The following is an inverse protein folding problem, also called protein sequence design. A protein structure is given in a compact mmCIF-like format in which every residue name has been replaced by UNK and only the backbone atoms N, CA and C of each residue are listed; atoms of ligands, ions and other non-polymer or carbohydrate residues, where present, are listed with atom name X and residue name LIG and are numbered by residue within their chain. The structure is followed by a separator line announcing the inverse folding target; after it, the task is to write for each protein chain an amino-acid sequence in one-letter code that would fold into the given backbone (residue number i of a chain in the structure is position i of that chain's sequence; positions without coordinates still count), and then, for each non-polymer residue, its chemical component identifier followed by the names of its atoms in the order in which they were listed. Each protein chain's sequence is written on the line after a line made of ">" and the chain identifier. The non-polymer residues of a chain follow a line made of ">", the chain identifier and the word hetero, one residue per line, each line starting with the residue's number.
data_IF_361560961513
#
_entry.id   IF_361560961513
#
_cell.length_a   1.000
_cell.length_b   1.000
_cell.length_c   1.000
_cell.angle_alpha   90.00
_cell.angle_beta   90.00
_cell.angle_gamma   90.00
#
_symmetry.space_group_name_H-M   'P 1'
#
loop_
_entity.id
_entity.type
_entity.pdbx_description
1 polymer ?
#
# COMPACT_ATOMS: atom_id res chain seq x y z
N UNK A 1 15.31 14.95 -5.07
CA UNK A 1 15.97 15.78 -5.05
C UNK A 1 15.08 17.29 -5.80
N UNK A 2 14.73 18.13 -5.15
CA UNK A 2 14.12 19.46 -5.45
C UNK A 2 15.41 20.36 -5.44
N UNK A 3 15.46 20.98 -6.64
CA UNK A 3 16.14 22.38 -7.08
C UNK A 3 15.29 23.31 -7.12
N UNK A 4 16.19 24.12 -6.34
CA UNK A 4 15.74 25.82 -6.33
C UNK A 4 16.43 26.77 -6.87
N UNK A 5 16.38 28.16 -6.87
CA UNK A 5 16.88 29.01 -7.74
C UNK A 5 18.52 29.17 -7.49
N UNK A 6 18.58 28.67 -6.18
CA UNK A 6 20.15 28.70 -5.77
C UNK A 6 21.00 27.87 -4.91
N UNK A 7 19.85 26.95 -4.81
CA UNK A 7 20.42 25.66 -4.12
C UNK A 7 19.49 24.51 -4.47
N UNK A 8 20.23 22.86 -4.37
CA UNK A 8 19.06 21.69 -4.11
C UNK A 8 19.32 21.26 -2.70
N UNK A 9 18.52 20.53 -2.86
CA UNK A 9 18.26 19.64 -1.21
C UNK A 9 18.40 18.24 -1.87
N UNK A 10 18.84 16.99 -0.96
CA UNK A 10 18.87 15.89 -0.71
C UNK A 10 18.08 15.81 0.27
N UNK A 11 16.73 14.73 0.14
CA UNK A 11 15.64 14.74 1.04
C UNK A 11 15.28 13.00 1.11
N UNK A 12 15.24 12.57 2.27
CA UNK A 12 14.91 10.86 2.31
C UNK A 12 13.37 10.99 2.49
N UNK A 13 12.56 10.31 1.85
CA UNK A 13 11.33 9.82 2.38
C UNK A 13 11.58 8.74 3.26
N UNK A 14 11.25 8.54 4.25
CA UNK A 14 11.42 7.84 5.86
C UNK A 14 10.48 7.91 6.29
N UNK A 15 9.66 6.34 6.34
CA UNK A 15 8.41 6.17 6.87
C UNK A 15 7.15 6.85 6.36
N UNK A 16 6.71 7.55 5.13
CA UNK A 16 6.05 8.17 4.63
C UNK A 16 6.28 10.03 4.93
N UNK A 17 7.58 10.31 5.44
CA UNK A 17 7.95 11.57 5.87
C UNK A 17 8.96 12.17 4.98
N UNK A 18 9.27 13.48 4.34
CA UNK A 18 10.29 13.76 3.87
C UNK A 18 11.02 14.45 4.92
N UNK A 19 12.51 14.01 4.94
CA UNK A 19 13.31 14.47 5.72
C UNK A 19 14.40 15.01 5.20
N UNK A 20 14.99 16.55 5.20
CA UNK A 20 16.06 16.77 4.67
C UNK A 20 17.42 16.06 5.22
N UNK A 21 18.22 16.18 4.68
CA UNK A 21 19.37 15.41 4.76
C UNK A 21 20.62 16.34 4.29
N UNK A 22 20.98 17.28 3.20
CA UNK A 22 21.70 17.74 3.12
C UNK A 22 21.42 18.78 2.03
N UNK A 23 21.90 19.87 2.35
CA UNK A 23 21.94 20.78 0.77
C UNK A 23 23.07 20.99 0.07
N UNK A 24 23.02 20.98 -1.22
CA UNK A 24 24.21 21.40 -1.95
C UNK A 24 23.59 22.51 -2.94
N UNK A 25 25.31 22.69 -2.94
CA UNK A 25 25.35 24.19 -4.40
C UNK A 25 24.75 23.62 -6.01
N UNK A 26 24.30 24.46 -6.31
CA UNK A 26 23.66 24.59 -7.57
C UNK A 26 24.92 23.44 -8.53
N UNK A 27 26.00 24.24 -8.16
CA UNK A 27 27.23 23.32 -9.27
C UNK A 27 27.76 21.88 -8.87
N UNK A 28 27.68 21.61 -7.58
CA UNK A 28 28.17 19.99 -7.44
C UNK A 28 26.40 19.30 -7.73
N UNK A 29 25.05 19.94 -8.10
CA UNK A 29 24.18 19.18 -7.98
C UNK A 29 24.08 19.13 -9.76
N UNK A 30 24.41 19.88 -10.38
CA UNK A 30 24.76 19.32 -12.07
C UNK A 30 25.54 18.29 -12.47
N UNK A 31 26.68 18.00 -11.41
CA UNK A 31 27.52 16.66 -11.92
C UNK A 31 27.08 16.03 -10.94
N UNK A 32 26.47 15.39 -9.70
CA UNK A 32 25.58 14.65 -9.14
C UNK A 32 24.60 14.26 -10.13
N UNK A 33 23.82 14.99 -10.75
CA UNK A 33 22.37 14.68 -11.56
C UNK A 33 23.38 13.81 -13.06
N UNK A 34 24.32 14.10 -13.77
CA UNK A 34 25.43 13.85 -14.94
C UNK A 34 25.97 12.35 -14.53
N UNK A 35 26.17 12.42 -12.88
CA UNK A 35 26.35 11.02 -12.44
C UNK A 35 25.63 9.52 -12.39
N UNK A 36 24.33 10.45 -11.89
CA UNK A 36 23.31 9.58 -11.28
C UNK A 36 22.91 9.48 -13.00
N UNK A 37 22.64 9.89 -14.35
CA UNK A 37 22.32 9.37 -15.77
C UNK A 37 22.95 8.22 -15.72
N UNK A 38 24.59 8.75 -15.96
CA UNK A 38 25.18 7.90 -16.23
C UNK A 38 25.16 6.36 -15.80
N UNK A 39 24.96 6.71 -14.29
CA UNK A 39 24.73 5.00 -13.54
C UNK A 39 23.75 4.51 -14.14
N UNK A 40 22.36 5.02 -14.23
CA UNK A 40 20.90 4.98 -14.66
C UNK A 40 20.72 4.53 -16.16
N UNK A 41 21.54 4.63 -16.98
CA UNK A 41 21.64 4.30 -18.15
C UNK A 41 20.81 5.36 -19.10
N UNK A 42 21.02 6.38 -18.44
CA UNK A 42 20.15 8.14 -18.84
C UNK A 42 20.87 9.05 -19.96
N UNK A 43 20.63 9.16 -21.10
CA UNK A 43 20.55 10.46 -21.72
C UNK A 43 21.51 11.60 -21.01
N UNK A 44 22.49 11.55 -20.98
CA UNK A 44 23.77 13.30 -20.13
C UNK A 44 23.07 14.41 -20.91
N UNK A 45 23.35 13.99 -21.98
CA UNK A 45 22.85 15.56 -22.49
C UNK A 45 21.73 16.32 -22.89
N UNK A 46 20.49 15.22 -22.74
CA UNK A 46 19.17 15.36 -22.72
C UNK A 46 18.31 16.16 -21.79
N UNK A 47 17.90 17.30 -21.23
CA UNK A 47 17.15 18.23 -20.18
C UNK A 47 16.14 18.65 -20.75
N UNK A 48 15.12 18.57 -21.57
CA UNK A 48 14.55 19.12 -21.60
C UNK A 48 12.97 18.54 -21.76
N UNK A 49 13.30 16.60 -21.76
CA UNK A 49 12.06 15.82 -21.44
C UNK A 49 12.57 14.85 -20.34
N UNK A 50 11.25 14.24 -19.76
CA UNK A 50 11.67 13.61 -18.62
C UNK A 50 12.02 12.05 -19.06
N UNK A 51 13.09 11.59 -17.77
CA UNK A 51 13.85 10.09 -18.22
C UNK A 51 13.58 9.52 -16.93
N UNK A 52 13.46 8.00 -17.31
CA UNK A 52 13.48 7.10 -16.35
C UNK A 52 14.12 6.06 -16.83
N UNK A 53 14.72 5.51 -15.59
CA UNK A 53 16.20 4.46 -15.69
C UNK A 53 15.91 3.95 -14.33
N UNK A 54 17.22 2.67 -14.25
CA UNK A 54 17.22 1.78 -13.52
C UNK A 54 18.73 1.97 -13.13
N UNK A 55 19.28 1.01 -11.87
CA UNK A 55 20.74 1.14 -11.30
C UNK A 55 20.92 0.09 -10.39
N UNK A 56 21.48 -0.63 -10.30
CA UNK A 56 21.75 -1.19 -9.06
C UNK A 56 23.09 -1.02 -8.68
N UNK A 57 23.45 -1.14 -7.29
CA UNK A 57 24.13 -0.62 -6.46
C UNK A 57 24.53 -1.63 -5.02
N UNK A 58 25.72 -1.86 -4.75
CA UNK A 58 25.79 -2.71 -3.68
C UNK A 58 26.42 -2.20 -2.70
N UNK A 59 24.99 -2.48 -1.34
CA UNK A 59 25.89 -1.44 -0.01
C UNK A 59 25.55 -2.72 1.28
N UNK A 60 26.72 -2.85 1.84
CA UNK A 60 27.31 -3.69 3.18
C UNK A 60 26.93 -4.73 2.47
N UNK A 61 27.07 -5.26 1.07
CA UNK A 61 27.22 -6.74 0.79
C UNK A 61 25.59 -7.22 0.21
N UNK A 62 24.55 -6.01 0.10
CA UNK A 62 23.60 -6.26 -0.43
C UNK A 62 23.24 -6.38 -1.56
N UNK A 63 22.58 -6.48 -2.72
CA UNK A 63 22.56 -5.66 -3.98
C UNK A 63 21.04 -4.98 -4.09
N UNK A 64 21.14 -3.49 -4.04
CA UNK A 64 19.76 -2.43 -4.11
C UNK A 64 19.58 -2.51 -5.87
N UNK A 65 18.31 -2.96 -5.59
CA UNK A 65 17.66 -2.37 -7.16
C UNK A 65 16.98 -0.85 -6.96
N UNK A 66 17.30 0.47 -7.70
CA UNK A 66 16.56 1.65 -7.68
C UNK A 66 16.30 1.82 -8.62
N UNK A 67 15.06 2.59 -9.17
CA UNK A 67 14.62 2.57 -10.17
C UNK A 67 14.73 4.91 -9.71
N UNK A 68 15.06 5.38 -10.96
CA UNK A 68 15.60 6.56 -11.05
C UNK A 68 14.28 7.37 -12.03
N UNK A 69 13.68 8.34 -11.55
CA UNK A 69 13.10 9.30 -12.59
C UNK A 69 13.91 10.52 -12.39
N UNK A 70 13.98 11.57 -13.85
CA UNK A 70 14.46 12.72 -14.07
C UNK A 70 13.31 13.42 -14.55
N UNK A 71 13.04 14.58 -14.31
CA UNK A 71 11.82 15.52 -14.43
C UNK A 71 12.43 16.85 -14.81
N UNK A 72 12.35 17.49 -15.94
CA UNK A 72 12.76 18.89 -15.98
C UNK A 72 12.20 19.76 -15.26
N UNK A 73 12.41 20.90 -14.88
CA UNK A 73 11.67 21.46 -13.89
C UNK A 73 12.37 23.04 -14.25
N UNK A 74 11.96 24.55 -13.69
CA UNK A 74 12.34 25.41 -13.87
C UNK A 74 13.86 25.80 -13.06
N UNK A 75 14.43 25.20 -12.41
CA UNK A 75 15.45 26.00 -11.87
C UNK A 75 16.56 24.51 -12.26
N UNK A 76 16.04 23.22 -12.94
CA UNK A 76 16.96 22.37 -13.30
C UNK A 76 16.46 21.28 -13.36
N UNK A 77 17.08 20.05 -13.51
CA UNK A 77 16.61 18.79 -13.09
C UNK A 77 16.21 18.35 -11.77
N UNK A 78 15.19 17.97 -11.73
CA UNK A 78 14.24 17.11 -10.42
C UNK A 78 14.79 15.37 -10.72
N UNK A 79 15.71 14.93 -9.36
CA UNK A 79 15.48 13.71 -9.61
C UNK A 79 14.61 12.86 -8.21
N UNK A 80 14.43 11.79 -8.72
CA UNK A 80 13.62 10.80 -7.62
C UNK A 80 14.25 9.55 -7.67
N UNK A 81 14.54 8.55 -6.46
CA UNK A 81 15.17 7.49 -6.64
C UNK A 81 14.59 7.00 -5.85
N UNK A 82 13.87 5.80 -5.99
CA UNK A 82 13.23 4.72 -5.57
C UNK A 82 13.92 3.15 -5.29
N UNK A 83 14.53 2.84 -3.86
CA UNK A 83 15.20 1.72 -3.80
C UNK A 83 13.93 0.73 -3.73
N UNK A 84 14.11 -0.21 -4.41
CA UNK A 84 12.67 -1.32 -4.97
C UNK A 84 13.64 -2.41 -3.52
N UNK A 85 12.30 -3.07 -2.70
CA UNK A 85 13.05 -4.17 -2.09
C UNK A 85 12.93 -5.77 -2.86
N UNK A 86 14.12 -6.35 -2.41
CA UNK A 86 13.46 -7.78 -2.48
C UNK A 86 12.87 -8.60 -1.91
N UNK A 87 12.49 -10.08 -2.48
CA UNK A 87 11.91 -11.06 -2.01
C UNK A 87 12.10 -11.67 -0.73
N UNK A 88 13.21 -11.45 -0.56
CA UNK A 88 13.61 -11.94 1.20
C UNK A 88 13.60 -11.15 1.97
N UNK A 89 12.89 -9.88 1.57
CA UNK A 89 12.90 -8.90 2.66
C UNK A 89 10.83 -8.73 2.97
N UNK A 90 10.47 -9.59 2.27
CA UNK A 90 8.79 -9.74 2.60
C UNK A 90 8.16 -10.54 3.74
N UNK A 91 7.83 -9.74 4.77
CA UNK A 91 7.13 -9.44 5.91
C UNK A 91 6.03 -10.72 6.00
N UNK A 92 6.12 -11.67 6.80
CA UNK A 92 4.88 -12.70 6.95
C UNK A 92 3.78 -11.42 7.30
N UNK A 93 2.37 -12.20 7.24
CA UNK A 93 1.08 -11.36 7.48
C UNK A 93 0.95 -10.98 8.51
N UNK A 94 1.77 -11.83 10.14
CA UNK A 94 1.53 -11.32 11.40
C UNK A 94 3.10 -10.56 11.48
N UNK A 95 3.49 -10.41 10.80
CA UNK A 95 4.80 -9.45 11.39
C UNK A 95 4.67 -7.73 10.61
N UNK A 96 3.52 -7.69 9.60
CA UNK A 96 2.92 -6.46 9.23
C UNK A 96 2.23 -5.62 10.58
N UNK A 97 1.87 -6.31 11.17
CA UNK A 97 1.55 -5.37 12.37
C UNK A 97 0.21 -5.67 12.59
N UNK A 98 -0.77 -6.39 11.31
CA UNK A 98 -2.08 -5.82 11.81
C UNK A 98 -2.58 -6.49 13.19
N UNK A 99 -3.19 -6.50 14.10
CA UNK A 99 -4.37 -6.86 15.06
C UNK A 99 -4.77 -8.50 14.64
N UNK A 100 -4.39 -9.19 15.71
CA UNK A 100 -4.92 -10.64 15.79
C UNK A 100 -6.13 -11.52 15.05
N UNK A 101 -7.31 -10.67 14.87
CA UNK A 101 -8.43 -10.57 14.60
C UNK A 101 -8.43 -10.86 13.39
N UNK A 102 -7.57 -9.50 12.89
CA UNK A 102 -7.29 -9.23 11.14
C UNK A 102 -6.40 -10.58 10.49
N UNK A 103 -5.61 -10.97 11.03
CA UNK A 103 -4.47 -11.90 10.32
C UNK A 103 -5.42 -13.48 10.98
N UNK A 104 -5.88 -13.63 11.21
CA UNK A 104 -7.19 -14.70 11.87
C UNK A 104 -7.70 -15.23 10.24
N UNK A 105 -8.41 -13.85 10.37
CA UNK A 105 -9.87 -14.27 9.37
C UNK A 105 -9.50 -14.05 8.08
N UNK A 106 -8.08 -13.07 7.69
CA UNK A 106 -7.75 -12.91 7.13
C UNK A 106 -6.95 -14.71 6.58
N UNK A 107 -6.63 -15.47 7.57
CA UNK A 107 -6.21 -16.77 7.33
C UNK A 107 -6.89 -17.65 6.97
N UNK A 108 -8.08 -17.40 7.41
CA UNK A 108 -9.89 -18.04 7.37
C UNK A 108 -9.78 -18.07 5.62
N UNK A 109 -9.78 -17.21 5.18
CA UNK A 109 -10.18 -16.29 4.07
C UNK A 109 -9.57 -17.00 2.66
N UNK A 110 -7.87 -17.29 3.14
CA UNK A 110 -7.14 -17.92 2.59
C UNK A 110 -7.26 -19.30 1.98
N UNK A 111 -8.34 -20.05 2.90
CA UNK A 111 -8.75 -21.27 2.98
C UNK A 111 -9.28 -21.69 1.79
N UNK A 112 -10.31 -20.25 1.20
CA UNK A 112 -10.71 -20.27 0.42
C UNK A 112 -10.65 -21.06 -1.18
N UNK A 113 -10.68 -22.03 -2.27
CA UNK A 113 -10.40 -22.40 -2.71
C UNK A 113 -10.75 -21.42 -4.49
N UNK A 114 -11.38 -20.39 -4.33
CA UNK A 114 -12.01 -19.51 -5.61
C UNK A 114 -12.44 -18.64 -4.73
N UNK A 115 -12.32 -17.02 -5.34
CA UNK A 115 -13.48 -15.60 -4.88
C UNK A 115 -12.22 -14.67 -4.78
N UNK A 116 -12.69 -13.61 -4.48
CA UNK A 116 -11.53 -12.06 -4.67
C UNK A 116 -11.74 -11.80 -3.06
N UNK A 117 -10.01 -11.34 -2.90
CA UNK A 117 -10.22 -10.60 -1.82
C UNK A 117 -9.29 -9.33 -2.06
N UNK A 118 -9.83 -8.22 -1.72
CA UNK A 118 -9.64 -6.78 -2.17
C UNK A 118 -8.99 -5.91 -0.87
N UNK A 119 -7.46 -5.74 -1.20
CA UNK A 119 -6.62 -4.03 -0.38
C UNK A 119 -6.67 -2.83 -0.96
N UNK A 120 -7.19 -2.34 -0.03
CA UNK A 120 -7.86 -0.99 -0.60
C UNK A 120 -7.01 0.34 0.42
N UNK A 121 -6.98 1.23 -0.24
CA UNK A 121 -6.32 2.68 0.53
C UNK A 121 -5.53 3.40 -0.18
N UNK A 122 -5.51 4.50 0.38
CA UNK A 122 -4.48 5.63 -0.75
C UNK A 122 -3.07 4.92 -1.09
N UNK A 123 -2.26 5.49 -1.57
CA UNK A 123 -0.62 5.63 -2.54
C UNK A 123 -0.15 5.47 -0.99
N UNK A 124 0.40 4.35 -0.42
CA UNK A 124 1.76 4.21 0.43
C UNK A 124 1.23 3.38 2.21
N UNK A 125 -0.32 2.78 1.77
CA UNK A 125 -0.77 2.15 2.47
C UNK A 125 0.05 1.07 3.03
N UNK A 126 0.73 0.37 2.12
CA UNK A 126 0.91 -0.98 2.39
C UNK A 126 0.40 -2.35 1.76
N UNK A 127 -0.31 -1.49 0.34
CA UNK A 127 -1.61 -2.70 -0.30
C UNK A 127 -0.57 -3.56 -0.77
N UNK A 128 0.94 -2.91 -1.79
CA UNK A 128 1.63 -4.41 -2.55
C UNK A 128 2.72 -5.07 -1.44
N UNK A 129 2.53 -4.76 0.00
CA UNK A 129 3.23 -5.50 0.31
C UNK A 129 2.36 -6.55 1.19
N UNK A 130 1.14 -6.21 1.56
CA UNK A 130 0.26 -7.07 2.05
C UNK A 130 0.16 -8.08 1.00
N UNK A 131 -0.37 -7.69 0.43
CA UNK A 131 -0.38 -8.70 -1.00
C UNK A 131 0.47 -9.53 -1.38
N UNK A 132 1.85 -9.12 -1.41
CA UNK A 132 2.59 -10.56 -1.40
C UNK A 132 2.84 -10.99 -0.40
N UNK A 133 2.40 -10.31 0.63
CA UNK A 133 2.55 -11.45 1.98
C UNK A 133 1.39 -12.42 1.77
N UNK A 134 -0.03 -11.94 1.55
CA UNK A 134 -0.72 -13.19 1.20
C UNK A 134 -0.57 -13.85 0.43
N UNK A 135 0.00 -13.84 -0.71
CA UNK A 135 0.72 -14.62 -1.80
C UNK A 135 1.93 -15.40 -1.20
N UNK A 136 2.16 -15.32 -0.58
CA UNK A 136 3.68 -16.22 -0.11
C UNK A 136 2.94 -16.97 1.13
N UNK A 137 1.91 -16.50 1.55
CA UNK A 137 1.08 -17.64 2.65
C UNK A 137 0.54 -19.02 1.89
N UNK A 138 0.48 -18.42 0.44
CA UNK A 138 -0.46 -19.61 -0.21
C UNK A 138 0.03 -20.42 -1.20
N UNK A 139 1.48 -20.20 -1.39
CA UNK A 139 2.47 -20.42 -1.97
C UNK A 139 2.50 -22.53 -1.59
N UNK A 140 2.30 -23.20 -2.90
CA UNK A 140 2.59 -24.54 -2.50
C UNK A 140 3.13 -24.72 -3.62
N UNK A 141 3.90 -26.15 -4.00
CA UNK A 141 4.22 -26.90 -5.10
C UNK A 141 2.94 -27.48 -6.38
N UNK A 142 1.65 -27.35 -5.41
CA UNK A 142 0.73 -28.04 -6.20
C UNK A 142 -0.30 -26.70 -6.99
N UNK A 143 0.07 -25.14 -6.87
CA UNK A 143 -0.90 -24.45 -6.79
C UNK A 143 0.12 -23.14 -7.92
N UNK A 144 -0.45 -22.78 -9.08
CA UNK A 144 0.18 -22.03 -10.19
C UNK A 144 -0.29 -20.43 -9.60
N UNK A 145 0.73 -19.55 -9.55
CA UNK A 145 0.51 -18.50 -8.73
C UNK A 145 0.95 -18.02 -10.08
N UNK A 146 -0.01 -16.60 -10.22
CA UNK A 146 0.31 -15.52 -11.73
C UNK A 146 0.03 -14.53 -11.30
N UNK A 147 0.53 -13.51 -11.71
CA UNK A 147 0.74 -11.82 -11.12
C UNK A 147 0.55 -10.96 -12.32
N UNK A 148 -0.22 -9.87 -12.28
CA UNK A 148 -0.05 -9.00 -13.07
C UNK A 148 0.13 -7.65 -12.68
N UNK A 149 1.37 -6.92 -13.22
CA UNK A 149 1.68 -5.47 -11.93
C UNK A 149 2.25 -4.15 -12.68
N UNK A 150 2.14 -3.10 -12.14
CA UNK A 150 2.50 -2.05 -12.92
C UNK A 150 3.32 -1.08 -11.67
N UNK A 151 4.47 -1.35 -11.58
CA UNK A 151 5.28 -2.26 -12.05
C UNK A 151 5.29 -3.26 -10.87
N UNK A 152 6.10 -4.99 -11.69
CA UNK A 152 6.51 -5.36 -9.92
C UNK A 152 7.68 -4.97 -8.98
N UNK A 153 7.24 -4.92 -8.03
CA UNK A 153 7.80 -4.17 -6.80
C UNK A 153 8.67 -5.22 -6.26
N UNK A 154 8.07 -6.25 -5.49
CA UNK A 154 8.98 -7.45 -5.16
C UNK A 154 9.05 -8.38 -6.14
N UNK A 155 10.16 -9.18 -6.82
CA UNK A 155 10.87 -9.98 -7.42
C UNK A 155 10.74 -11.42 -6.54
N UNK A 156 10.02 -12.21 -6.72
CA UNK A 156 9.90 -13.82 -6.51
C UNK A 156 10.18 -14.71 -7.25
N UNK A 157 10.60 -15.73 -6.72
CA UNK A 157 11.03 -17.14 -7.73
C UNK A 157 9.81 -18.04 -6.94
N UNK A 158 8.93 -17.53 -7.10
CA UNK A 158 7.74 -18.41 -6.82
C UNK A 158 6.97 -18.87 -7.41
N UNK A 159 6.19 -17.76 -7.80
CA UNK A 159 5.78 -17.42 -9.05
C UNK A 159 5.95 -16.88 -9.83
N UNK A 160 5.15 -17.09 -11.67
CA UNK A 160 5.24 -16.21 -12.59
C UNK A 160 4.64 -14.62 -12.27
N UNK A 161 5.11 -13.86 -13.15
CA UNK A 161 5.08 -12.47 -12.68
C UNK A 161 5.01 -11.67 -13.81
N UNK A 162 3.94 -10.71 -14.30
CA UNK A 162 3.81 -9.99 -15.18
C UNK A 162 4.20 -8.56 -15.41
N UNK A 163 5.11 -8.05 -16.22
CA UNK A 163 5.42 -6.42 -15.43
C UNK A 163 4.21 -5.94 -16.95
N UNK A 164 3.52 -4.86 -16.66
CA UNK A 164 2.54 -4.27 -17.48
C UNK A 164 3.29 -3.38 -18.05
N UNK A 165 2.96 -3.28 -19.75
CA UNK A 165 3.89 -2.40 -20.76
C UNK A 165 2.82 -2.30 -21.55
N UNK A 166 2.20 -0.93 -21.13
CA UNK A 166 1.23 0.22 -22.21
C UNK A 166 2.04 0.41 -23.59
N UNK A 167 3.70 0.30 -23.65
CA UNK A 167 3.65 0.62 -25.35
C UNK A 167 3.75 -0.24 -26.04
N UNK A 168 3.30 -1.48 -25.57
CA UNK A 168 3.34 -2.85 -26.57
C UNK A 168 1.64 -2.94 -26.55
N UNK A 169 0.74 -2.86 -25.53
CA UNK A 169 -0.12 -3.12 -25.64
C UNK A 169 -1.03 -3.69 -24.07
N UNK A 170 0.12 -4.11 -23.33
CA UNK A 170 0.22 -5.56 -22.48
C UNK A 170 -0.63 -4.28 -21.08
N UNK A 171 -1.53 -4.36 -20.95
CA UNK A 171 -2.51 -3.45 -19.98
C UNK A 171 -2.45 -4.90 -18.97
N UNK A 172 -3.24 -4.34 -17.54
CA UNK A 172 -4.13 -4.79 -16.98
C UNK A 172 -4.75 -6.55 -17.46
N UNK A 173 -6.09 -5.62 -18.25
CA UNK A 173 -6.74 -6.40 -18.49
C UNK A 173 -6.45 -7.48 -20.02
N UNK A 174 -5.42 -6.90 -20.74
CA UNK A 174 -4.73 -7.86 -21.67
C UNK A 174 -3.90 -9.16 -20.84
N UNK A 175 -3.21 -8.65 -19.96
CA UNK A 175 -2.60 -9.81 -18.94
C UNK A 175 -3.32 -10.59 -18.34
N UNK A 176 -4.30 -9.95 -17.84
CA UNK A 176 -4.96 -10.99 -16.98
C UNK A 176 -5.79 -12.11 -18.15
N UNK A 177 -6.25 -11.19 -19.62
CA UNK A 177 -6.91 -12.31 -19.95
C UNK A 177 -5.74 -13.53 -20.36
N UNK A 178 -4.44 -13.36 -20.70
CA UNK A 178 -3.78 -14.16 -20.57
C UNK A 178 -3.38 -15.19 -19.96
N UNK A 179 -3.16 -14.54 -18.17
CA UNK A 179 -3.00 -15.35 -17.02
C UNK A 179 -4.28 -16.26 -17.14
N UNK A 180 -5.69 -16.31 -17.67
CA UNK A 180 -6.38 -17.28 -17.37
C UNK A 180 -6.41 -18.46 -18.67
N UNK A 181 -5.65 -18.32 -19.27
CA UNK A 181 -5.13 -19.59 -20.46
C UNK A 181 -4.12 -19.92 -19.96
N UNK A 182 -3.46 -19.91 -19.06
CA UNK A 182 -2.48 -20.38 -18.00
C UNK A 182 -2.18 -21.47 -17.20
N UNK A 183 -3.53 -21.98 -17.48
CA UNK A 183 -4.11 -22.84 -16.25
C UNK A 183 -3.94 -22.10 -13.93
N UNK A 184 -4.39 -20.91 -14.56
CA UNK A 184 -4.01 -20.64 -12.74
C UNK A 184 -4.53 -20.82 -11.89
N UNK A 185 -4.51 -21.32 -10.60
CA UNK A 185 -5.30 -21.44 -9.48
C UNK A 185 -4.80 -20.00 -8.66
N UNK A 186 -4.09 -19.29 -8.53
CA UNK A 186 -4.33 -18.20 -7.88
C UNK A 186 -3.82 -16.89 -8.68
N UNK A 187 -4.13 -15.82 -8.68
CA UNK A 187 -3.89 -14.80 -9.75
C UNK A 187 -4.30 -13.36 -8.83
N UNK A 188 -3.19 -12.81 -8.76
CA UNK A 188 -2.73 -11.29 -8.57
C UNK A 188 -3.05 -10.30 -9.30
N UNK A 189 -4.03 -9.74 -9.26
CA UNK A 189 -3.83 -8.04 -10.40
C UNK A 189 -3.60 -6.80 -9.42
N UNK A 190 -2.16 -6.43 -10.03
CA UNK A 190 -1.55 -5.13 -9.05
C UNK A 190 -2.75 -4.40 -8.45
N UNK A 191 -3.88 -4.26 -9.54
CA UNK A 191 -4.79 -3.18 -9.41
C UNK A 191 -6.01 -2.84 -10.44
N UNK A 192 -7.17 -2.77 -9.71
CA UNK A 192 -8.62 -2.79 -10.76
C UNK A 192 -8.31 -0.89 -11.08
N UNK A 193 -8.48 -0.23 -12.11
CA UNK A 193 -8.60 0.69 -12.29
C UNK A 193 -9.80 0.89 -13.32
N UNK A 194 -10.37 0.37 -14.16
CA UNK A 194 -11.00 0.62 -14.78
C UNK A 194 -12.49 -0.61 -15.23
N UNK A 195 -13.30 -0.62 -15.59
CA UNK A 195 -14.31 -1.75 -16.18
C UNK A 195 -13.98 -2.82 -16.72
N UNK A 196 -12.99 -2.79 -17.50
CA UNK A 196 -12.92 -3.93 -18.36
C UNK A 196 -12.10 -4.87 -17.40
N UNK A 197 -10.91 -4.72 -16.83
CA UNK A 197 -10.41 -4.87 -15.66
C UNK A 197 -10.87 -5.74 -14.76
N UNK A 198 -11.84 -5.06 -14.39
CA UNK A 198 -13.09 -5.40 -12.81
C UNK A 198 -13.51 -6.45 -13.10
N UNK A 199 -14.59 -6.39 -14.63
CA UNK A 199 -15.43 -7.66 -15.01
C UNK A 199 -14.76 -8.72 -15.36
N UNK A 200 -13.23 -8.45 -15.81
CA UNK A 200 -12.35 -9.99 -15.82
C UNK A 200 -11.94 -10.37 -14.57
N UNK A 201 -11.99 -9.64 -13.67
CA UNK A 201 -11.42 -10.01 -12.22
C UNK A 201 -12.28 -10.77 -11.63
N UNK A 202 -13.94 -10.06 -11.52
CA UNK A 202 -14.86 -10.69 -10.60
C UNK A 202 -15.07 -12.00 -11.55
N UNK A 203 -15.34 -12.30 -12.87
CA UNK A 203 -15.50 -13.27 -13.77
C UNK A 203 -14.43 -14.32 -13.17
N UNK A 204 -13.17 -14.23 -13.50
CA UNK A 204 -12.22 -15.35 -12.71
C UNK A 204 -12.57 -15.60 -11.15
N UNK A 205 -13.12 -14.58 -10.65
CA UNK A 205 -13.20 -15.54 -9.24
C UNK A 205 -14.00 -16.06 -8.95
N UNK A 206 -15.10 -16.23 -10.36
CA UNK A 206 -16.77 -16.92 -9.66
C UNK A 206 -16.68 -18.12 -10.75
N UNK A 207 -15.27 -18.51 -11.68
CA UNK A 207 -14.50 -19.42 -12.48
C UNK A 207 -13.78 -20.48 -11.93
N UNK A 208 -14.07 -20.02 -10.62
CA UNK A 208 -12.94 -21.20 -9.72
C UNK A 208 -11.49 -20.70 -9.28
N UNK A 209 -11.17 -19.28 -9.51
CA UNK A 209 -9.67 -18.60 -8.98
C UNK A 209 -9.81 -17.93 -8.17
N UNK A 210 -8.81 -18.25 -7.32
CA UNK A 210 -8.86 -17.15 -5.83
C UNK A 210 -7.51 -15.79 -6.12
N UNK A 211 -8.11 -14.87 -6.41
CA UNK A 211 -7.89 -13.60 -6.32
C UNK A 211 -7.59 -12.43 -6.06
N UNK A 212 -6.85 -11.86 -6.07
CA UNK A 212 -5.98 -10.40 -5.06
C UNK A 212 -6.13 -9.55 -6.26
N UNK A 213 -6.40 -8.60 -5.71
CA UNK A 213 -6.53 -7.33 -6.30
C UNK A 213 -6.40 -6.14 -5.43
N UNK A 214 -6.07 -4.71 -5.60
CA UNK A 214 -6.08 -3.44 -5.00
C UNK A 214 -7.27 -2.55 -5.58
N UNK A 215 -7.77 -1.47 -4.82
CA UNK A 215 -8.68 -0.38 -5.59
C UNK A 215 -8.26 0.26 -4.35
N UNK A 216 -8.25 1.86 -5.09
CA UNK A 216 -8.32 3.48 -4.37
C UNK A 216 -9.79 3.63 -3.95
N UNK A 217 -9.91 3.00 -2.30
CA UNK A 217 -10.84 3.79 -1.84
C UNK A 217 -10.35 3.66 -0.12
N UNK A 218 -10.88 4.63 0.72
CA UNK A 218 -10.54 5.21 1.65
C UNK A 218 -11.34 4.39 3.11
N UNK A 219 -12.46 3.68 2.29
CA UNK A 219 -12.71 2.81 3.69
C UNK A 219 -13.20 1.11 3.05
N UNK A 220 -13.25 -0.20 3.81
CA UNK A 220 -13.27 -1.06 2.93
C UNK A 220 -14.87 -1.28 2.26
N UNK A 221 -15.73 -0.78 2.80
CA UNK A 221 -17.36 -0.69 2.11
C UNK A 221 -17.27 -0.02 1.20
N UNK A 222 -16.44 0.97 0.66
CA UNK A 222 -16.45 1.82 -0.45
C UNK A 222 -16.14 1.15 -1.80
N UNK A 223 -15.36 0.09 -1.55
CA UNK A 223 -14.77 -0.97 -2.55
C UNK A 223 -16.17 -1.27 -3.57
N UNK A 224 -17.22 -1.83 -2.55
CA UNK A 224 -18.40 -2.38 -3.30
C UNK A 224 -19.26 -1.76 -4.30
N UNK A 225 -19.18 -0.02 -3.47
CA UNK A 225 -19.92 0.79 -4.28
C UNK A 225 -18.68 1.29 -5.19
N UNK A 226 -17.27 0.90 -5.55
CA UNK A 226 -16.57 1.34 -6.28
C UNK A 226 -16.47 0.69 -7.92
N UNK A 227 -16.84 -0.72 -7.11
CA UNK A 227 -16.78 -2.05 -8.37
C UNK A 227 -18.11 -1.61 -9.08
N UNK A 228 -19.69 -1.28 -8.18
CA UNK A 228 -20.62 -1.02 -8.55
C UNK A 228 -20.47 -0.08 -9.76
N UNK A 229 -19.75 1.46 -9.43
CA UNK A 229 -19.64 2.40 -10.21
C UNK A 229 -18.80 1.90 -11.60
N UNK A 230 -17.98 1.18 -11.46
CA UNK A 230 -17.28 0.18 -12.55
C UNK A 230 -17.90 -0.62 -13.71
N UNK A 231 -19.24 -0.65 -13.15
CA UNK A 231 -20.04 -1.45 -14.07
C UNK A 231 -20.42 -3.03 -13.53
N UNK A 232 -19.94 -3.29 -12.57
CA UNK A 232 -20.20 -4.72 -12.26
C UNK A 232 -21.37 -5.09 -11.57
N UNK A 233 -22.03 -5.87 -12.03
CA UNK A 233 -23.26 -6.61 -11.29
C UNK A 233 -23.50 -6.99 -9.80
N UNK A 234 -24.44 -6.25 -9.13
CA UNK A 234 -24.58 -6.49 -7.80
C UNK A 234 -24.13 -7.36 -7.21
N UNK A 235 -25.01 -8.49 -7.74
CA UNK A 235 -24.76 -10.47 -7.70
C UNK A 235 -23.71 -11.06 -8.08
N UNK A 236 -23.35 -10.56 -8.92
CA UNK A 236 -21.71 -11.07 -9.47
C UNK A 236 -20.71 -10.42 -8.63
N UNK A 237 -20.75 -9.23 -7.48
CA UNK A 237 -19.85 -8.90 -6.68
C UNK A 237 -20.38 -9.74 -5.32
N UNK A 238 -21.86 -9.89 -4.97
CA UNK A 238 -22.28 -10.56 -3.92
C UNK A 238 -21.72 -12.06 -3.77
N UNK A 239 -21.58 -12.72 -5.36
CA UNK A 239 -21.02 -14.21 -5.54
C UNK A 239 -19.60 -14.25 -5.30
N UNK A 240 -18.67 -13.37 -5.85
CA UNK A 240 -17.24 -13.70 -5.70
C UNK A 240 -16.54 -12.88 -4.42
N UNK A 241 -16.84 -11.88 -4.24
CA UNK A 241 -16.18 -11.20 -3.27
C UNK A 241 -16.38 -12.02 -1.77
N UNK A 242 -14.95 -12.11 -1.44
CA UNK A 242 -14.84 -13.04 0.30
C UNK A 242 -14.58 -11.80 1.49
N UNK A 243 -13.60 -10.86 1.05
CA UNK A 243 -13.10 -10.01 1.76
C UNK A 243 -12.78 -8.56 1.32
N UNK A 244 -12.50 -7.79 1.71
CA UNK A 244 -12.04 -6.35 1.73
C UNK A 244 -11.73 -5.81 3.18
N UNK A 245 -9.97 -5.15 2.89
CA UNK A 245 -8.72 -5.15 3.36
C UNK A 245 -8.92 -3.63 3.21
N UNK A 246 -9.13 -2.85 3.99
CA UNK A 246 -8.86 -1.39 3.85
C UNK A 246 -7.86 -0.95 4.99
N UNK A 247 -6.67 -0.22 4.46
CA UNK A 247 -5.25 -0.51 5.05
C UNK A 247 -4.70 1.13 5.22
N UNK A 248 -4.16 1.49 6.50
CA UNK A 248 -3.16 2.85 6.78
C UNK A 248 -1.61 1.81 7.34
N UNK A 249 -0.94 3.05 6.71
CA UNK A 249 0.23 2.64 7.71
C UNK A 249 0.29 4.00 9.00
N UNK A 250 0.28 3.23 10.04
CA UNK A 250 0.87 4.31 11.08
C UNK A 250 2.51 4.13 11.71
N UNK A 251 2.86 5.54 11.94
CA UNK A 251 4.07 5.76 12.52
C UNK A 251 4.24 4.83 14.18
N UNK A 252 4.90 4.53 14.49
CA UNK A 252 4.78 4.17 16.04
C UNK A 252 5.97 5.03 16.51
N UNK A 253 5.62 5.47 17.65
CA UNK A 253 6.42 6.61 18.40
C UNK A 253 7.72 5.87 19.10
N UNK A 254 8.79 6.38 19.04
CA UNK A 254 10.16 5.66 19.69
C UNK A 254 10.05 5.50 21.20
N UNK A 255 10.10 4.63 21.92
CA UNK A 255 10.09 3.94 23.03
C UNK A 255 11.25 4.08 23.82
N UNK A 256 12.30 4.64 23.07
CA UNK A 256 13.27 5.45 23.98
C UNK A 256 12.71 7.31 24.11
N UNK A 257 12.04 7.74 23.23
CA UNK A 257 12.34 9.34 24.16
C UNK A 257 10.48 9.97 24.19
N UNK A 258 9.31 8.82 23.76
CA UNK A 258 8.35 9.09 23.79
C UNK A 258 8.23 9.78 25.43
N UNK A 259 6.93 11.03 24.89
CA UNK A 259 6.78 11.49 26.92
C UNK A 259 5.40 11.47 26.63
N UNK A 260 4.63 11.79 27.85
CA UNK A 260 3.43 11.95 28.28
C UNK A 260 2.54 13.63 27.28
N UNK A 261 2.00 13.48 26.73
CA UNK A 261 1.07 14.16 26.10
C UNK A 261 0.11 14.73 27.09
N UNK A 262 0.13 16.20 28.01
CA UNK A 262 -0.87 16.27 28.81
C UNK A 262 -2.37 17.64 28.16
N UNK A 263 -2.23 17.19 26.69
CA UNK A 263 -3.20 17.96 25.93
C UNK A 263 -4.65 17.59 25.93
N UNK A 264 -5.32 18.64 26.82
CA UNK A 264 -6.94 18.16 26.48
C UNK A 264 -7.27 18.45 25.44
N UNK A 265 -6.81 19.01 24.47
CA UNK A 265 -7.59 19.52 23.51
C UNK A 265 -7.16 18.03 22.25
N UNK A 266 -6.50 17.21 22.70
CA UNK A 266 -5.99 15.85 22.30
C UNK A 266 -7.30 15.12 22.43
N UNK A 267 -7.07 14.95 23.74
CA UNK A 267 -8.37 14.04 24.25
C UNK A 267 -9.65 13.92 23.35
N UNK A 268 -10.46 15.80 23.84
CA UNK A 268 -11.48 15.97 23.58
C UNK A 268 -11.57 15.78 21.38
N UNK A 269 -10.71 15.78 20.98
CA UNK A 269 -10.55 15.94 19.51
C UNK A 269 -11.02 14.31 19.23
N UNK A 270 -10.21 13.68 20.13
CA UNK A 270 -10.32 11.62 19.66
C UNK A 270 -11.45 11.15 20.60
N UNK A 271 -12.34 12.04 21.18
CA UNK A 271 -13.33 11.41 22.34
C UNK A 271 -12.24 10.31 23.12
N UNK A 272 -11.49 10.56 23.69
CA UNK A 272 -10.46 9.50 24.70
C UNK A 272 -10.51 10.25 26.30
N UNK A 273 -10.87 8.85 27.36
CA UNK A 273 -10.72 9.20 28.24
C UNK A 273 -10.02 9.96 28.93
N UNK A 274 -10.01 11.00 29.84
CA UNK A 274 -9.59 11.72 30.10
C UNK A 274 -8.08 11.50 31.08
N UNK A 275 -8.89 10.00 31.83
CA UNK A 275 -7.44 9.40 32.27
C UNK A 275 -7.01 8.55 32.16
N UNK A 276 -6.77 8.59 30.43
CA UNK A 276 -5.65 7.64 29.52
C UNK A 276 -4.11 8.50 29.55
N UNK A 277 -3.58 8.22 29.58
CA UNK A 277 -2.41 8.73 28.90
C UNK A 277 -2.01 8.73 27.73
N UNK A 278 -1.49 9.46 26.94
CA UNK A 278 -1.24 9.59 25.46
C UNK A 278 -0.11 9.57 25.56
N UNK A 279 0.51 9.74 24.06
CA UNK A 279 2.10 10.10 23.79
C UNK A 279 2.59 11.21 22.97
N UNK A 280 3.46 11.78 23.18
CA UNK A 280 4.19 12.47 22.25
C UNK A 280 5.82 12.23 21.54
N UNK A 281 6.01 12.53 20.00
CA UNK A 281 7.21 12.64 19.79
C UNK A 281 8.35 13.51 20.29
N UNK A 282 9.38 13.31 20.84
CA UNK A 282 10.42 14.46 21.00
C UNK A 282 11.44 14.00 20.20
N UNK A 283 11.91 12.87 20.17
CA UNK A 283 13.07 12.72 18.93
C UNK A 283 14.47 12.78 19.85
N UNK A 284 14.99 11.41 19.41
CA UNK A 284 16.31 11.22 20.10
C UNK A 284 17.22 10.56 18.96
N UNK A 285 18.64 10.14 19.27
CA UNK A 285 19.67 9.25 18.29
C UNK A 285 19.08 8.42 17.68
N UNK A 286 18.08 7.53 18.64
CA UNK A 286 17.62 6.03 18.03
C UNK A 286 16.40 6.12 17.33
N UNK A 287 16.04 7.19 16.90
CA UNK A 287 14.84 7.36 15.68
C UNK A 287 15.34 8.80 14.89
N UNK A 288 16.75 8.93 14.91
CA UNK A 288 17.44 9.87 13.91
C UNK A 288 16.56 11.35 14.16
N UNK A 289 16.33 11.47 15.31
CA UNK A 289 15.22 12.69 16.07
C UNK A 289 13.58 12.73 15.50
N UNK A 290 13.12 12.03 15.05
CA UNK A 290 12.25 11.94 14.31
C UNK A 290 11.01 11.96 15.42
N UNK A 291 11.18 11.13 16.69
CA UNK A 291 10.33 10.75 17.75
C UNK A 291 9.56 9.45 17.19
N UNK A 292 9.43 9.29 15.79
CA UNK A 292 8.73 7.63 15.27
C UNK A 292 9.98 6.60 14.93
N UNK A 293 10.10 5.18 15.38
CA UNK A 293 10.64 4.42 14.69
C UNK A 293 9.66 3.45 14.28
N UNK A 294 9.87 3.11 12.68
CA UNK A 294 9.17 2.14 11.92
C UNK A 294 7.36 2.37 12.56
N UNK A 295 6.70 1.49 11.53
CA UNK A 295 5.75 1.38 11.40
C UNK A 295 4.49 0.51 11.42
N UNK A 296 3.39 0.56 11.67
CA UNK A 296 2.30 -0.64 11.87
C UNK A 296 1.09 -0.26 10.90
N UNK A 297 0.84 -1.66 10.33
CA UNK A 297 -0.44 -1.54 9.19
C UNK A 297 -1.57 -1.83 10.42
N UNK A 298 -2.63 -0.99 10.35
CA UNK A 298 -4.10 -0.62 11.02
C UNK A 298 -4.49 -1.29 9.91
N UNK A 299 -5.87 -1.85 9.68
CA UNK A 299 -6.94 -1.52 8.82
C UNK A 299 -8.54 -2.35 9.23
N UNK A 300 -9.35 -1.92 8.34
CA UNK A 300 -10.36 -2.58 9.00
C UNK A 300 -10.92 -3.90 8.00
N UNK A 301 -11.30 -4.78 8.16
CA UNK A 301 -11.20 -6.13 7.42
C UNK A 301 -12.47 -6.36 7.38
N UNK A 302 -13.22 -5.93 6.03
CA UNK A 302 -14.72 -6.42 6.02
C UNK A 302 -14.76 -7.59 4.84
N UNK A 303 -15.61 -8.91 5.95
CA UNK A 303 -15.83 -9.97 5.29
C UNK A 303 -17.32 -10.23 4.86
N UNK A 304 -17.61 -10.56 3.39
CA UNK A 304 -18.87 -10.96 2.85
C UNK A 304 -19.27 -11.70 3.51
N UNK A 305 -20.06 -11.46 4.15
CA UNK A 305 -21.09 -12.55 4.71
C UNK A 305 -22.47 -12.85 4.48
N UNK A 306 -23.49 -13.87 4.65
CA UNK A 306 -24.64 -13.93 3.86
C UNK A 306 -25.52 -12.56 4.14
N UNK A 307 -25.66 -11.92 5.04
CA UNK A 307 -26.32 -11.06 5.75
C UNK A 307 -25.94 -10.06 4.37
N UNK A 308 -24.12 -9.23 4.62
CA UNK A 308 -24.00 -8.78 3.95
C UNK A 308 -24.35 -8.95 2.20
N UNK A 309 -24.23 -9.91 1.39
CA UNK A 309 -24.68 -10.79 0.62
C UNK A 309 -26.50 -10.93 -0.04
N UNK A 310 -27.16 -10.70 1.04
CA UNK A 310 -28.67 -10.19 0.97
C UNK A 310 -29.03 -9.10 0.91
N UNK A 311 -28.37 -8.06 1.67
CA UNK A 311 -27.86 -6.67 1.40
C UNK A 311 -27.69 -6.36 -0.03
N UNK A 312 -26.79 -6.54 -0.12
CA UNK A 312 -26.11 -6.36 -1.67
C UNK A 312 -27.28 -6.41 -2.92
N UNK A 313 -28.46 -6.97 -2.60
CA UNK A 313 -29.50 -7.18 -3.86
C UNK A 313 -30.49 -6.02 -3.66
N UNK A 314 -30.00 -5.21 -2.79
CA UNK A 314 -31.10 -4.29 -2.76
C UNK A 314 -30.27 -2.80 -3.15
N UNK A 315 -30.77 -1.53 -3.06
CA UNK A 315 -29.83 -0.27 -3.08
C UNK A 315 -28.86 -0.53 -2.27
N UNK A 316 -27.69 -0.24 -2.87
CA UNK A 316 -26.36 -0.20 -1.95
C UNK A 316 -26.17 1.40 -1.42
N UNK A 317 -25.95 1.68 0.06
CA UNK A 317 -25.10 2.75 0.23
C UNK A 317 -24.28 2.55 0.93
N UNK A 318 -23.13 3.56 0.75
CA UNK A 318 -21.80 3.34 1.86
C UNK A 318 -21.93 3.63 3.15
N UNK A 319 -22.93 4.37 3.89
CA UNK A 319 -23.16 4.45 5.25
C UNK A 319 -24.10 3.18 6.16
N UNK A 320 -24.83 2.26 5.14
CA UNK A 320 -25.41 1.36 5.46
C UNK A 320 -24.78 0.16 5.66
N UNK A 321 -23.80 -0.14 4.40
CA UNK A 321 -22.77 -1.24 4.76
C UNK A 321 -21.53 -0.82 5.33
N UNK A 322 -21.41 0.48 5.99
CA UNK A 322 -20.23 1.14 7.32
C UNK A 322 -21.04 -0.19 8.26
N UNK A 323 -22.00 0.44 8.35
CA UNK A 323 -23.26 0.08 9.82
C UNK A 323 -22.91 -1.54 10.09
N UNK A 324 -23.67 -1.93 8.69
CA UNK A 324 -23.90 -3.38 8.82
C UNK A 324 -22.45 -4.06 8.97
N UNK A 325 -21.25 -3.74 8.27
CA UNK A 325 -20.01 -3.95 8.41
C UNK A 325 -19.70 -4.58 9.98
N UNK A 326 -20.06 -3.11 10.76
CA UNK A 326 -19.71 -3.00 11.96
C UNK A 326 -20.41 -3.75 13.09
N UNK A 327 -21.22 -3.75 12.68
CA UNK A 327 -22.68 -4.96 12.88
C UNK A 327 -21.68 -6.23 13.63
N UNK A 328 -21.82 -6.73 12.13
CA UNK A 328 -20.95 -7.99 12.06
C UNK A 328 -19.43 -8.33 12.22
N UNK A 329 -18.79 -7.44 13.13
CA UNK A 329 -17.61 -7.10 13.85
C UNK A 329 -16.37 -6.66 13.31
N UNK A 330 -16.47 -5.51 12.09
CA UNK A 330 -15.41 -5.12 11.89
C UNK A 330 -15.23 -4.04 12.68
N UNK A 331 -13.87 -3.55 12.76
CA UNK A 331 -13.46 -2.47 13.64
C UNK A 331 -12.80 -1.38 12.78
N UNK A 332 -13.73 -0.31 12.72
CA UNK A 332 -13.27 0.67 11.80
C UNK A 332 -11.86 1.19 12.25
N UNK A 333 -11.17 2.14 11.23
CA UNK A 333 -9.83 2.65 11.40
C UNK A 333 -9.83 3.32 12.18
N UNK A 334 -10.84 4.62 12.50
CA UNK A 334 -10.91 5.38 13.77
C UNK A 334 -10.94 4.57 15.09
N UNK A 335 -11.71 3.43 15.16
CA UNK A 335 -11.66 2.57 16.52
C UNK A 335 -10.12 2.14 16.70
N UNK A 336 -9.87 1.56 16.01
CA UNK A 336 -8.05 1.35 16.03
C UNK A 336 -6.72 2.33 16.07
N UNK A 337 -7.34 3.45 15.33
CA UNK A 337 -6.38 4.88 15.77
C UNK A 337 -6.56 5.10 17.50
N UNK A 338 -7.90 5.18 17.82
CA UNK A 338 -8.39 5.64 19.17
C UNK A 338 -7.45 4.65 19.94
N UNK A 339 -7.38 2.90 19.90
CA UNK A 339 -6.49 2.46 20.67
C UNK A 339 -4.89 2.47 20.65
N UNK A 340 -4.79 2.53 19.51
CA UNK A 340 -3.20 2.75 19.19
C UNK A 340 -2.74 4.39 19.91
N UNK A 341 -3.82 4.90 20.43
CA UNK A 341 -3.35 6.16 20.69
C UNK A 341 -3.41 6.23 22.50
N UNK A 342 -4.59 5.49 22.77
CA UNK A 342 -4.86 5.17 24.26
C UNK A 342 -3.73 3.73 25.03
N UNK A 343 -3.01 3.30 23.60
CA UNK A 343 -2.08 2.62 24.81
C UNK A 343 -0.72 3.14 24.48
N UNK A 344 -0.39 3.88 23.36
CA UNK A 344 0.67 5.11 23.41
C UNK A 344 1.54 4.44 22.36
N UNK A 345 1.09 3.72 21.30
CA UNK A 345 1.68 3.51 20.17
C UNK A 345 2.12 4.09 19.34
N UNK A 346 0.80 5.61 19.27
CA UNK A 346 1.10 6.68 18.34
C UNK A 346 0.44 7.84 18.80
N UNK A 347 0.75 8.50 18.15
CA UNK A 347 0.70 10.63 18.60
C UNK A 347 -0.88 11.06 18.07
N UNK A 348 -1.70 11.95 18.53
CA UNK A 348 -2.41 12.75 17.94
C UNK A 348 -1.69 13.40 16.64
N UNK A 349 -0.64 14.07 16.44
CA UNK A 349 -0.28 14.27 14.92
C UNK A 349 0.06 13.63 14.43
N UNK A 350 -0.25 12.18 14.73
CA UNK A 350 0.28 11.19 13.47
C UNK A 350 -1.41 10.90 13.06
N UNK A 351 -1.70 10.47 13.86
CA UNK A 351 -3.65 10.85 13.46
C UNK A 351 -4.13 11.75 13.03
N UNK A 352 -3.71 12.68 13.10
CA UNK A 352 -4.07 14.03 12.46
C UNK A 352 -3.75 13.86 10.74
N UNK A 353 -2.41 13.58 10.60
CA UNK A 353 -1.56 13.16 9.56
C UNK A 353 -1.92 12.07 8.67
N UNK A 354 -2.72 11.10 9.00
CA UNK A 354 -3.28 10.36 8.52
C UNK A 354 -4.46 10.44 7.70
N UNK A 355 -5.02 11.72 8.73
CA UNK A 355 -6.45 11.93 7.75
C UNK A 355 -8.15 11.12 7.78
N UNK A 356 -7.94 10.50 8.70
CA UNK A 356 -8.98 10.03 8.83
C UNK A 356 -10.02 10.68 9.96
N UNK A 357 -10.95 10.91 9.25
CA UNK A 357 -12.23 11.94 10.02
C UNK A 357 -13.08 10.72 10.02
#
# INVERSE_FOLDING_TARGET
>A
LPIYEFKAEVRYRVDGVLTKHIELDKNIMSLVISRIKVISNLDISEKRVPQDGRTQIKVAGKTLDIRVSILPTFYGERVVMRILMQSEDILSIKELGFPSYITDELESVLGNSYGMVLVTGPTGSGKSTTLHSLLHQVVSEEKNIITVEDPVEYKSNEFSQIQVNNKVGLTFAAGLRSILRQDPDIIMVGEIRDSETASIAVQSALTGHLLFSTLHTNRAPAAITRLIDMGVEKFLISSSLLAVLAQRLVRKLCDDCKCPDDSLAAHKLFGLDLNKTIFQPVGCKSCNFTGYKGRVAIGELFIINDEIKEYLKSDVDDNTLMKLAIKNGMISLDKQLKMMLESGDTSASEVIRIGIK
#
